data_IF_569611086211
#
_entry.id   IF_569611086211
#
_cell.length_a   1.000
_cell.length_b   1.000
_cell.length_c   1.000
_cell.angle_alpha   90.00
_cell.angle_beta   90.00
_cell.angle_gamma   90.00
#
_symmetry.space_group_name_H-M   'P 1'
#
loop_
_entity.id
_entity.type
_entity.pdbx_description
1 polymer ?
#
# COMPACT_ATOMS: atom_id res chain seq x y z
N UNK A 1 20.04 1.20 -1.73
CA UNK A 1 19.56 0.20 -2.48
C UNK A 1 18.33 -0.13 -2.30
N UNK A 2 17.09 -0.21 -3.09
CA UNK A 2 15.70 -0.39 -3.10
C UNK A 2 15.64 -1.83 -2.90
N UNK A 3 15.09 -2.35 -2.36
CA UNK A 3 14.69 -4.13 -1.72
C UNK A 3 13.71 -4.36 -3.00
N UNK A 4 12.93 -3.70 -3.31
CA UNK A 4 11.38 -4.13 -3.76
C UNK A 4 11.52 -3.19 -4.77
N UNK A 5 11.81 -2.95 -5.74
CA UNK A 5 11.55 -1.54 -6.72
C UNK A 5 9.52 -1.33 -7.29
N UNK A 6 9.73 0.22 -7.26
CA UNK A 6 8.16 0.37 -7.58
C UNK A 6 7.76 -0.59 -8.52
N UNK A 7 6.60 -0.26 -8.30
CA UNK A 7 5.34 -0.90 -9.68
C UNK A 7 5.17 0.61 -10.36
N UNK A 8 5.26 1.57 -10.86
CA UNK A 8 4.45 2.72 -10.88
C UNK A 8 4.51 2.92 -12.60
N UNK A 9 3.30 3.89 -12.83
CA UNK A 9 3.01 4.30 -14.30
C UNK A 9 2.26 5.99 -13.90
N UNK A 10 2.62 6.53 -15.12
CA UNK A 10 1.38 7.94 -14.62
C UNK A 10 -0.16 7.51 -14.73
N UNK A 11 -0.73 8.22 -14.34
CA UNK A 11 -1.98 8.15 -14.24
C UNK A 11 -2.91 7.08 -14.20
N UNK A 12 -2.06 6.19 -12.88
CA UNK A 12 -3.08 4.85 -12.14
C UNK A 12 -3.97 5.05 -11.50
N UNK A 13 -5.25 4.22 -11.58
CA UNK A 13 -6.39 4.14 -10.73
C UNK A 13 -6.09 4.30 -9.55
N UNK A 14 -5.41 3.35 -8.67
CA UNK A 14 -4.91 2.94 -7.40
C UNK A 14 -3.60 2.52 -7.17
N UNK A 15 -2.69 3.05 -5.66
CA UNK A 15 -1.37 2.72 -6.06
C UNK A 15 -2.05 2.09 -4.49
N UNK A 16 -1.55 0.96 -4.26
CA UNK A 16 -1.30 0.25 -2.57
C UNK A 16 0.28 1.03 -2.08
N UNK A 17 0.48 1.42 -0.72
CA UNK A 17 1.82 1.80 -0.45
C UNK A 17 1.78 1.35 0.97
N UNK A 18 3.10 0.77 1.13
CA UNK A 18 3.44 -0.40 2.59
C UNK A 18 4.34 0.64 3.05
N UNK A 19 4.37 0.16 4.50
CA UNK A 19 5.48 0.74 5.22
C UNK A 19 6.99 0.31 4.73
N UNK A 20 8.00 -0.86 4.42
CA UNK A 20 9.17 -1.40 3.51
C UNK A 20 8.69 -2.91 3.15
N UNK A 21 9.32 -2.90 2.17
CA UNK A 21 8.91 -4.98 1.64
C UNK A 21 9.53 -5.73 2.95
N UNK A 22 8.72 -6.43 2.86
CA UNK A 22 9.00 -7.74 4.14
C UNK A 22 10.20 -8.59 4.02
N UNK A 23 10.82 -9.26 4.59
CA UNK A 23 11.93 -9.35 4.14
C UNK A 23 12.11 -10.64 2.81
N UNK A 24 10.88 -11.81 3.41
CA UNK A 24 10.01 -12.57 2.06
C UNK A 24 9.99 -11.86 0.99
N UNK A 25 9.62 -10.70 0.89
CA UNK A 25 9.16 -9.89 -0.01
C UNK A 25 10.21 -9.32 -0.39
N UNK A 26 11.44 -8.87 -0.37
CA UNK A 26 12.32 -8.11 -0.79
C UNK A 26 13.74 -9.16 -1.67
N UNK A 27 13.37 -10.94 -0.72
CA UNK A 27 14.73 -11.69 -0.99
C UNK A 27 13.82 -12.49 -2.64
N UNK A 28 12.49 -12.43 -2.87
CA UNK A 28 11.72 -13.25 -3.84
C UNK A 28 11.38 -12.27 -4.68
N UNK A 29 11.22 -10.66 -4.71
CA UNK A 29 10.93 -9.60 -5.74
C UNK A 29 9.64 -9.59 -6.16
N UNK A 30 8.81 -9.92 -4.81
CA UNK A 30 7.01 -9.49 -5.23
C UNK A 30 6.70 -9.39 -4.01
N UNK A 31 5.55 -8.22 -4.31
CA UNK A 31 4.57 -7.33 -2.82
C UNK A 31 3.72 -8.28 -2.33
N UNK A 32 4.05 -8.04 -0.94
CA UNK A 32 3.22 -9.23 -0.49
C UNK A 32 3.09 -10.29 -0.66
N UNK A 33 4.36 -10.87 -0.32
CA UNK A 33 4.59 -12.51 -0.83
C UNK A 33 4.69 -13.23 0.07
N UNK A 34 4.75 -13.02 1.74
CA UNK A 34 4.89 -14.22 2.54
C UNK A 34 3.53 -14.50 2.43
N UNK A 35 3.21 -16.23 2.69
CA UNK A 35 1.99 -16.75 2.87
C UNK A 35 1.03 -16.53 3.54
N UNK A 36 1.16 -16.01 4.48
CA UNK A 36 0.17 -15.47 6.20
C UNK A 36 -0.24 -14.19 5.40
N UNK A 37 -0.29 -13.34 4.65
CA UNK A 37 -0.47 -12.10 4.28
C UNK A 37 -1.81 -12.28 3.51
N UNK A 38 -2.59 -11.35 3.70
CA UNK A 38 -3.88 -11.49 2.92
C UNK A 38 -4.25 -10.37 1.74
N UNK A 39 -3.18 -9.85 1.33
CA UNK A 39 -3.40 -8.63 0.30
C UNK A 39 -3.85 -9.33 -1.11
N UNK A 40 -3.53 -10.58 -1.08
CA UNK A 40 -3.91 -10.89 -2.90
C UNK A 40 -5.43 -11.39 -2.77
N UNK A 41 -6.04 -12.23 -1.46
CA UNK A 41 -6.58 -12.76 -1.46
C UNK A 41 -7.76 -11.66 -0.99
N UNK A 42 -7.39 -10.68 -0.35
CA UNK A 42 -8.63 -9.38 -0.17
C UNK A 42 -8.98 -8.50 -0.91
N UNK A 43 -8.00 -8.46 -1.91
CA UNK A 43 -8.51 -7.70 -3.38
C UNK A 43 -9.10 -8.14 -4.03
N UNK A 44 -8.91 -9.57 -4.14
CA UNK A 44 -10.07 -10.32 -5.18
C UNK A 44 -11.41 -10.39 -4.45
N UNK A 45 -11.33 -10.41 -3.28
CA UNK A 45 -12.49 -10.81 -2.29
C UNK A 45 -13.49 -9.60 -2.86
N UNK A 46 -13.01 -8.46 -1.93
CA UNK A 46 -13.42 -7.00 -2.41
C UNK A 46 -13.71 -7.37 -3.80
N UNK A 47 -13.66 -7.01 -5.12
CA UNK A 47 -14.07 -7.21 -6.27
C UNK A 47 -12.65 -5.98 -6.56
N UNK A 48 -11.38 -5.87 -6.16
CA UNK A 48 -10.60 -4.65 -6.95
C UNK A 48 -9.93 -5.44 -8.19
N UNK A 49 -9.54 -6.68 -8.20
CA UNK A 49 -9.21 -7.79 -9.14
C UNK A 49 -10.16 -9.22 -9.68
N UNK A 50 -10.34 -9.23 -10.85
CA UNK A 50 -11.75 -10.14 -11.35
C UNK A 50 -11.03 -11.51 -11.25
N UNK A 51 -9.66 -11.63 -10.47
CA UNK A 51 -9.06 -12.62 -10.04
C UNK A 51 -8.23 -12.81 -9.02
N UNK A 52 -8.19 -13.84 -8.57
CA UNK A 52 -6.92 -14.09 -7.23
C UNK A 52 -5.72 -14.07 -7.78
N UNK A 53 -4.68 -12.88 -7.84
CA UNK A 53 -3.67 -13.04 -8.49
C UNK A 53 -2.54 -13.99 -7.75
N UNK A 54 -1.91 -14.20 -7.84
CA UNK A 54 -0.33 -14.67 -6.52
C UNK A 54 0.23 -13.67 -7.07
N UNK A 55 1.73 -13.74 -5.50
CA UNK A 55 2.38 -12.63 -5.97
C UNK A 55 3.27 -12.02 -6.83
N UNK A 56 3.76 -13.27 -7.72
CA UNK A 56 4.84 -12.75 -8.80
C UNK A 56 3.97 -11.86 -9.73
N UNK A 57 2.64 -12.60 -9.96
CA UNK A 57 1.85 -11.31 -11.20
C UNK A 57 1.35 -10.06 -10.81
N UNK A 58 2.66 -9.41 -9.53
CA UNK A 58 1.86 -8.29 -9.31
C UNK A 58 2.15 -7.22 -10.38
N UNK A 59 3.07 -7.43 -11.18
CA UNK A 59 3.68 -6.25 -12.77
C UNK A 59 2.47 -6.70 -13.20
N UNK A 60 1.57 -7.24 -13.77
CA UNK A 60 0.15 -7.42 -14.31
C UNK A 60 -1.09 -6.56 -14.01
N UNK A 61 -1.22 -6.39 -12.77
CA UNK A 61 -1.91 -5.40 -12.19
C UNK A 61 -1.57 -3.74 -12.82
N UNK A 62 -0.80 -3.67 -13.54
CA UNK A 62 -0.65 -2.20 -13.91
C UNK A 62 -1.44 -2.22 -14.99
N UNK A 63 -1.60 -3.61 -15.65
CA UNK A 63 -3.09 -3.08 -16.51
C UNK A 63 -4.51 -2.54 -16.22
N UNK A 64 -4.87 -3.19 -15.18
CA UNK A 64 -6.03 -2.90 -14.65
C UNK A 64 -5.44 -1.33 -13.52
N UNK A 65 -4.67 -0.76 -14.11
CA UNK A 65 -4.89 0.55 -13.18
C UNK A 65 -4.03 0.66 -11.66
N UNK A 66 -3.14 -0.40 -11.47
CA UNK A 66 -3.03 -0.70 -10.47
C UNK A 66 -1.41 -0.33 -9.86
N UNK A 67 -0.56 0.27 -8.61
CA UNK A 67 0.41 0.21 -9.25
C UNK A 67 0.90 -0.08 -7.25
N UNK A 68 1.92 -0.23 -6.79
CA UNK A 68 2.77 -1.02 -5.50
C UNK A 68 4.22 0.19 -5.57
N UNK A 69 4.11 0.54 -4.31
CA UNK A 69 5.15 0.86 -3.52
C UNK A 69 5.30 1.37 -2.19
N UNK A 70 6.12 1.42 -1.48
CA UNK A 70 6.79 1.24 0.28
C UNK A 70 6.61 3.03 0.22
N UNK A 71 6.32 3.30 1.62
CA UNK A 71 7.31 4.70 2.06
C UNK A 71 8.59 4.78 2.33
N UNK A 72 8.70 3.47 2.80
CA UNK A 72 10.09 2.88 2.97
C UNK A 72 11.17 2.45 2.38
N UNK A 73 11.83 2.68 0.83
CA UNK A 73 12.00 1.48 -0.14
C UNK A 73 13.55 1.03 -0.14
N UNK A 74 14.46 1.39 1.25
CA UNK A 74 15.95 1.11 1.49
C UNK A 74 15.73 -0.09 2.80
N UNK A 75 14.58 0.04 3.35
CA UNK A 75 14.47 -1.17 4.47
C UNK A 75 13.60 -2.70 4.20
N UNK A 76 13.79 -3.13 4.75
CA UNK A 76 13.08 -4.29 4.88
C UNK A 76 13.03 -4.93 5.98
N UNK A 77 11.77 -5.69 6.10
CA UNK A 77 11.55 -6.74 7.07
C UNK A 77 10.76 -5.60 8.25
N UNK A 78 10.33 -5.85 9.85
CA UNK A 78 9.47 -5.35 11.02
C UNK A 78 9.15 -3.95 10.65
N UNK A 79 8.43 -3.25 11.11
CA UNK A 79 8.41 -1.79 10.72
C UNK A 79 9.59 -1.11 11.53
N UNK A 80 9.50 -1.52 12.35
CA UNK A 80 10.54 -1.29 13.51
C UNK A 80 12.18 -0.81 12.98
N UNK A 81 11.99 -1.60 12.02
CA UNK A 81 13.36 -1.84 11.22
C UNK A 81 13.57 -0.36 10.04
N UNK A 82 12.17 -0.23 9.38
CA UNK A 82 11.95 0.58 8.47
C UNK A 82 11.89 1.94 8.72
N UNK A 83 11.55 1.78 9.95
CA UNK A 83 11.67 3.39 10.58
C UNK A 83 13.34 4.13 10.94
N UNK A 84 14.32 2.90 10.52
CA UNK A 84 15.85 3.47 10.20
C UNK A 84 15.79 4.60 9.13
N UNK A 85 14.89 4.61 8.10
CA UNK A 85 14.78 5.45 7.27
C UNK A 85 14.02 6.43 6.88
N UNK A 86 13.94 7.15 7.61
CA UNK A 86 12.73 8.45 7.96
C UNK A 86 13.27 9.34 6.52
N UNK A 87 14.39 9.28 5.73
CA UNK A 87 13.59 10.54 4.94
C UNK A 87 12.97 10.13 3.27
N UNK A 88 12.28 8.91 3.53
CA UNK A 88 11.73 8.90 2.60
C UNK A 88 10.14 9.79 2.35
N UNK A 89 9.86 10.01 3.02
CA UNK A 89 8.63 10.92 2.96
C UNK A 89 8.23 11.94 2.32
N UNK A 90 9.30 12.67 2.24
CA UNK A 90 9.71 14.00 0.99
C UNK A 90 9.53 13.29 -0.33
N UNK A 91 10.37 12.06 -0.47
CA UNK A 91 10.98 11.52 -1.79
C UNK A 91 9.17 10.88 -2.23
N UNK A 92 8.86 10.33 -1.50
CA UNK A 92 7.06 9.56 -1.78
C UNK A 92 6.07 10.27 -2.05
N UNK A 93 6.24 11.42 -1.44
CA UNK A 93 5.33 12.98 -2.11
C UNK A 93 5.62 13.12 -3.31
N UNK A 94 6.82 13.19 -3.17
CA UNK A 94 7.13 14.11 -4.78
C UNK A 94 7.21 12.98 -5.53
N UNK A 95 7.17 11.73 -5.53
CA UNK A 95 6.42 10.39 -6.57
C UNK A 95 5.26 10.21 -6.70
N UNK A 96 4.65 10.36 -5.57
CA UNK A 96 2.85 10.19 -6.17
C UNK A 96 2.38 12.02 -7.10
N UNK A 97 3.01 12.89 -6.61
CA UNK A 97 3.02 14.29 -7.77
C UNK A 97 3.22 13.92 -8.63
N UNK A 98 4.15 13.05 -9.54
CA UNK A 98 4.92 12.58 -10.66
C UNK A 98 3.72 12.18 -11.19
N UNK A 99 3.76 10.89 -10.74
CA UNK A 99 3.26 9.45 -11.23
C UNK A 99 1.26 10.28 -11.37
N UNK A 100 1.01 10.85 -10.61
CA UNK A 100 -0.74 11.98 -10.64
C UNK A 100 -1.61 10.37 -10.95
N UNK A 101 -1.43 9.61 -9.51
CA UNK A 101 -2.46 8.46 -9.04
C UNK A 101 -4.14 8.73 -8.62
N UNK A 102 -4.80 8.11 -8.78
CA UNK A 102 -6.27 9.16 -8.15
C UNK A 102 -6.39 8.85 -7.33
N UNK A 103 -5.66 7.32 -6.62
CA UNK A 103 -6.24 7.11 -5.06
C UNK A 103 -4.69 6.17 -4.48
N UNK A 104 -4.17 6.76 -3.13
CA UNK A 104 -3.31 6.23 -2.57
C UNK A 104 -3.88 5.74 -1.66
N UNK A 105 -3.21 3.93 -1.26
CA UNK A 105 -4.17 3.07 -0.65
C UNK A 105 -2.95 3.13 0.66
N UNK A 106 -2.80 3.45 1.86
CA UNK A 106 -1.71 2.73 2.74
C UNK A 106 -2.25 1.45 2.78
N UNK A 107 -1.81 0.45 3.59
CA UNK A 107 -1.86 -1.26 3.43
C UNK A 107 -1.67 -1.03 5.06
N UNK A 108 -1.62 0.18 6.10
CA UNK A 108 -1.40 -0.67 7.27
C UNK A 108 -1.81 1.06 7.65
N UNK A 109 -2.31 1.32 8.76
CA UNK A 109 -1.92 2.07 9.85
C UNK A 109 -0.47 2.91 10.04
N UNK A 110 0.33 1.89 10.33
CA UNK A 110 1.72 2.64 10.20
C UNK A 110 2.45 3.03 9.17
N UNK A 111 1.91 3.08 7.61
CA UNK A 111 2.18 3.58 6.93
C UNK A 111 1.44 4.81 6.73
N UNK A 112 0.84 4.88 6.96
CA UNK A 112 -0.19 6.11 7.53
C UNK A 112 0.64 6.83 8.20
N UNK A 113 0.61 6.43 8.64
CA UNK A 113 1.31 7.25 10.06
C UNK A 113 2.51 7.85 10.11
N UNK A 114 3.55 7.29 9.04
CA UNK A 114 4.59 7.81 8.86
C UNK A 114 4.50 8.82 7.84
N UNK A 115 3.74 8.93 6.97
CA UNK A 115 3.10 9.93 6.10
C UNK A 115 2.74 11.22 6.53
N UNK A 116 1.63 10.92 7.47
CA UNK A 116 1.00 11.63 8.43
C UNK A 116 1.79 12.82 9.68
N UNK A 117 3.06 11.74 9.60
CA UNK A 117 3.55 12.27 11.06
C UNK A 117 2.34 12.20 12.01
N UNK A 118 1.90 11.34 12.26
CA UNK A 118 1.23 11.28 13.63
C UNK A 118 1.30 9.86 14.39
N UNK A 119 1.07 9.43 15.62
CA UNK A 119 1.35 8.24 15.97
C UNK A 119 0.06 7.63 15.26
N UNK A 120 0.29 5.83 15.41
CA UNK A 120 -1.10 4.84 14.99
C UNK A 120 -2.52 5.19 15.27
N UNK A 121 -1.84 5.34 16.72
CA UNK A 121 -3.41 5.61 17.32
C UNK A 121 -3.92 6.79 17.01
N UNK A 122 -3.71 7.91 16.18
CA UNK A 122 -4.17 9.53 16.07
C UNK A 122 -4.87 8.86 14.36
N UNK A 123 -4.59 7.34 13.56
CA UNK A 123 -4.59 7.56 12.57
C UNK A 123 -6.10 6.28 12.32
N UNK A 124 -7.16 7.13 11.67
CA UNK A 124 -7.69 5.93 11.28
C UNK A 124 -8.04 5.46 9.88
N UNK A 125 -9.10 4.33 10.42
CA UNK A 125 -9.12 3.43 8.49
C UNK A 125 -10.22 4.28 7.74
N UNK A 126 -9.96 3.85 6.51
CA UNK A 126 -11.28 4.12 5.82
C UNK A 126 -10.67 5.73 4.73
N UNK A 127 -11.51 5.77 3.95
CA UNK A 127 -11.29 7.00 3.48
C UNK A 127 -10.39 8.43 4.44
N UNK A 128 -9.64 9.20 4.13
CA UNK A 128 -9.25 10.26 4.92
C UNK A 128 -9.66 11.97 3.95
N UNK A 129 -10.08 12.47 5.06
CA UNK A 129 -9.66 13.81 4.67
C UNK A 129 -8.68 14.44 3.61
N UNK A 130 -9.20 15.23 2.39
CA UNK A 130 -8.58 15.31 1.06
C UNK A 130 -7.04 16.36 1.82
N UNK A 131 -5.96 15.65 1.29
CA UNK A 131 -4.53 16.48 1.45
C UNK A 131 -4.33 17.37 -0.14
N UNK A 132 -3.94 18.41 0.21
CA UNK A 132 -3.42 19.46 -0.85
C UNK A 132 -2.69 19.27 -1.72
N UNK A 133 -2.97 19.21 -2.51
CA UNK A 133 -1.93 18.85 -4.08
C UNK A 133 -1.54 17.67 -3.82
N UNK A 134 -2.44 16.41 -3.53
CA UNK A 134 -2.24 14.94 -3.08
C UNK A 134 -3.21 14.24 -3.73
N UNK A 135 -2.94 12.47 -4.06
CA UNK A 135 -4.17 11.71 -4.60
C UNK A 135 -5.27 11.98 -3.46
N UNK A 136 -6.45 11.44 -3.35
CA UNK A 136 -7.45 10.95 -2.59
C UNK A 136 -6.48 9.30 -1.73
N UNK A 137 -7.13 9.57 -0.71
CA UNK A 137 -6.11 8.74 0.55
C UNK A 137 -7.24 7.55 1.36
N UNK A 138 -7.10 6.71 1.52
CA UNK A 138 -7.10 5.59 2.34
C UNK A 138 -6.39 5.06 2.58
N UNK A 139 -6.59 4.66 4.50
CA UNK A 139 -6.03 3.76 5.12
C UNK A 139 -6.99 2.18 5.15
N UNK A 140 -5.70 1.13 5.27
CA UNK A 140 -6.53 -0.01 5.22
C UNK A 140 -6.23 -1.03 6.14
N UNK A 141 -6.96 -1.72 7.06
CA UNK A 141 -6.44 -2.24 8.06
C UNK A 141 -5.28 -3.33 7.68
N UNK A 142 -4.09 -3.79 8.33
CA UNK A 142 -2.98 -4.40 7.74
C UNK A 142 -3.28 -5.43 6.91
N UNK A 143 -3.23 -6.34 6.29
CA UNK A 143 -2.77 -7.64 5.78
C UNK A 143 -2.18 -8.51 6.29
N UNK A 144 -1.13 -8.15 6.62
CA UNK A 144 0.05 -9.39 7.08
C UNK A 144 -0.70 -9.81 8.52
N UNK A 145 0.19 -11.11 8.07
CA UNK A 145 -0.11 -12.34 9.00
C UNK A 145 0.25 -11.91 10.55
N UNK A 146 0.98 -11.02 10.78
CA UNK A 146 1.38 -10.50 11.90
C UNK A 146 0.72 -10.22 13.30
N UNK A 147 -0.03 -8.74 11.90
CA UNK A 147 -1.27 -8.39 12.32
C UNK A 147 -2.54 -8.67 12.66
N UNK A 148 -2.71 -10.12 12.14
CA UNK A 148 -4.64 -10.64 12.02
C UNK A 148 -5.28 -10.25 13.11
N UNK A 149 -5.20 -9.86 14.44
CA UNK A 149 -5.83 -9.60 15.52
C UNK A 149 -6.30 -8.39 15.26
N UNK A 150 -6.20 -7.65 14.16
CA UNK A 150 -6.59 -6.16 14.26
C UNK A 150 -7.07 -6.33 12.61
N UNK A 151 -7.47 -7.15 11.44
CA UNK A 151 -8.12 -7.40 10.11
C UNK A 151 -9.60 -6.93 10.36
N UNK A 152 -9.68 -6.17 9.38
CA UNK A 152 -10.67 -5.98 8.78
C UNK A 152 -11.24 -5.56 7.71
N UNK A 153 -11.80 -6.48 6.80
CA UNK A 153 -12.17 -6.54 5.49
C UNK A 153 -12.77 -4.98 5.10
N UNK A 154 -13.76 -4.31 6.17
CA UNK A 154 -14.22 -3.04 5.58
C UNK A 154 -13.63 -2.27 4.74
N UNK A 155 -12.32 -1.31 5.35
CA UNK A 155 -12.18 -0.73 5.11
C UNK A 155 -11.96 -0.80 3.60
N UNK A 156 -11.02 -2.45 3.22
CA UNK A 156 -10.79 -2.52 1.81
C UNK A 156 -12.22 -2.26 0.76
N UNK A 157 -13.44 -2.81 1.57
CA UNK A 157 -14.51 -2.57 0.42
C UNK A 157 -14.89 -1.58 0.61
N UNK A 158 -14.83 -0.06 1.19
CA UNK A 158 -14.81 0.93 1.36
C UNK A 158 -14.02 1.66 0.25
N UNK A 159 -12.51 0.92 0.09
CA UNK A 159 -11.99 1.52 -1.22
C UNK A 159 -11.84 0.59 -2.35
N UNK A 160 -13.02 -0.63 -2.67
CA UNK A 160 -13.24 -1.28 -3.91
C UNK A 160 -14.49 -0.14 -4.27
N UNK A 161 -15.82 0.36 -3.66
CA UNK A 161 -16.88 0.65 -3.86
C UNK A 161 -15.70 1.95 -4.25
N UNK A 162 -15.28 2.57 -4.05
CA UNK A 162 -14.69 4.05 -4.24
C UNK A 162 -13.84 3.79 -5.54
N UNK A 163 -13.36 2.81 -5.95
CA UNK A 163 -12.64 3.04 -7.25
C UNK A 163 -13.99 2.37 -8.31
N UNK A 164 -14.61 1.56 -8.29
CA UNK A 164 -15.73 1.69 -9.04
C UNK A 164 -16.85 2.59 -9.46
N UNK A 165 -17.00 3.90 -8.77
CA UNK A 165 -17.71 4.71 -8.56
C UNK A 165 -16.62 5.90 -9.63
N UNK A 166 -15.73 5.46 -9.63
CA UNK A 166 -14.43 6.81 -10.57
C UNK A 166 -14.75 6.35 -12.21
#
# INVERSE_FOLDING_TARGET
MEKLPDQLQAHLRLVFVGTAASRRSADVGHYYAHPGNRFWRAIHEVGITPRRYAPHEFPELVSLGIGFTDVCKLGAGMDHQALASPVDIPAFREKMRCHRPTTVAFTSKKAASLFYGRPTKAVTLGRQPSVPDFPDVFVLASPSGAASGHWSVQPWQELADWIKEM
#
